data_IF_656383580762
#
_entry.id   IF_656383580762
#
_cell.length_a   1.000
_cell.length_b   1.000
_cell.length_c   1.000
_cell.angle_alpha   90.00
_cell.angle_beta   90.00
_cell.angle_gamma   90.00
#
_symmetry.space_group_name_H-M   'P 1'
#
loop_
_entity.id
_entity.type
_entity.pdbx_description
1 polymer ?
#
# COMPACT_ATOMS: atom_id res chain seq x y z
N UNK A 1 0.83 23.30 -5.08
CA UNK A 1 0.82 23.63 -3.56
C UNK A 1 0.50 22.28 -2.64
N UNK A 2 1.47 21.49 -1.80
CA UNK A 2 0.49 20.18 -1.39
C UNK A 2 0.18 21.01 -0.02
N UNK A 3 -0.79 20.35 0.09
CA UNK A 3 -2.57 20.41 1.29
C UNK A 3 -2.05 19.31 1.91
N UNK A 4 -1.57 19.37 3.76
CA UNK A 4 -1.30 18.47 4.78
C UNK A 4 -2.50 18.71 6.11
N UNK A 5 -2.95 17.55 6.33
CA UNK A 5 -4.10 17.52 7.50
C UNK A 5 -3.65 16.00 7.76
N UNK A 6 -3.83 16.73 9.27
CA UNK A 6 -3.15 15.22 10.18
C UNK A 6 -4.90 15.44 10.86
N UNK A 7 -5.20 14.34 10.81
CA UNK A 7 -6.36 13.10 11.81
C UNK A 7 -6.10 12.83 12.79
N UNK A 8 -6.81 12.54 14.20
CA UNK A 8 -6.48 11.98 15.44
C UNK A 8 -7.23 10.42 15.25
N UNK A 9 -8.91 11.03 14.44
CA UNK A 9 -10.16 10.00 14.55
C UNK A 9 -10.17 9.38 12.78
N UNK A 10 -10.42 8.44 12.85
CA UNK A 10 -10.93 7.21 13.72
C UNK A 10 -9.61 6.56 14.01
N UNK A 11 -8.48 6.70 13.46
CA UNK A 11 -6.77 6.24 13.84
C UNK A 11 -6.03 7.60 13.40
N UNK A 12 -5.84 7.83 14.17
CA UNK A 12 -4.08 8.61 13.71
C UNK A 12 -3.70 8.68 12.41
N UNK A 13 -4.00 9.12 11.18
CA UNK A 13 -3.41 9.54 10.03
C UNK A 13 -3.04 10.54 8.88
N UNK A 14 -2.54 10.96 8.55
CA UNK A 14 -2.22 12.14 7.48
C UNK A 14 -2.64 11.91 6.27
N UNK A 15 -3.12 13.07 5.54
CA UNK A 15 -3.62 13.39 3.95
C UNK A 15 -2.64 14.80 3.33
N UNK A 16 -2.11 13.74 2.39
CA UNK A 16 -1.50 14.67 1.62
C UNK A 16 -2.04 14.67 -0.01
N UNK A 17 -3.09 16.30 -0.25
CA UNK A 17 -3.21 16.60 -1.61
C UNK A 17 -2.20 16.73 -2.31
N UNK A 18 -2.19 16.70 -3.75
CA UNK A 18 -0.71 16.76 -4.53
C UNK A 18 0.39 16.36 -4.66
N UNK A 19 0.32 15.47 -3.67
CA UNK A 19 1.41 14.65 -2.98
C UNK A 19 2.54 14.84 -4.00
N UNK A 20 2.84 14.32 -5.32
CA UNK A 20 3.38 14.29 -6.12
C UNK A 20 3.11 15.72 -6.61
N UNK A 21 4.53 16.25 -7.66
CA UNK A 21 4.49 17.16 -8.80
C UNK A 21 3.38 16.67 -9.79
N UNK A 22 2.37 17.85 -10.45
CA UNK A 22 1.77 17.33 -11.14
C UNK A 22 2.14 16.70 -12.47
N UNK A 23 3.45 16.95 -13.23
CA UNK A 23 3.61 16.14 -14.18
C UNK A 23 4.49 14.67 -13.73
N UNK A 24 4.87 14.35 -12.42
CA UNK A 24 5.24 13.19 -11.76
C UNK A 24 4.40 12.00 -11.81
N UNK A 25 3.01 12.97 -10.79
CA UNK A 25 1.87 12.54 -10.82
C UNK A 25 1.26 11.80 -12.33
N UNK A 26 1.62 12.37 -13.39
CA UNK A 26 0.86 11.99 -14.38
C UNK A 26 1.68 10.83 -15.27
N UNK A 27 2.84 11.12 -15.30
CA UNK A 27 4.22 9.80 -14.75
C UNK A 27 3.71 8.63 -14.31
N UNK A 28 3.61 8.75 -13.56
CA UNK A 28 3.08 7.58 -12.08
C UNK A 28 1.69 6.87 -13.07
N UNK A 29 1.07 7.49 -13.27
CA UNK A 29 -0.07 6.88 -13.96
C UNK A 29 -0.09 6.74 -14.95
N UNK A 30 0.51 6.65 -16.53
CA UNK A 30 0.95 6.89 -17.16
C UNK A 30 1.83 5.12 -17.38
N UNK A 31 2.69 5.17 -16.44
CA UNK A 31 3.53 3.57 -15.83
C UNK A 31 2.43 2.28 -15.28
N UNK A 32 1.32 3.31 -14.48
CA UNK A 32 0.64 2.09 -13.94
C UNK A 32 -0.65 1.08 -15.52
N UNK A 33 -0.92 2.21 -16.56
CA UNK A 33 -1.36 2.09 -17.15
C UNK A 33 -0.43 1.11 -18.76
N UNK A 34 0.26 1.63 -18.78
CA UNK A 34 1.09 1.01 -19.36
C UNK A 34 1.33 -0.50 -18.92
N UNK A 35 1.57 -1.17 -17.68
CA UNK A 35 2.10 -2.00 -17.29
C UNK A 35 0.87 -2.87 -16.91
N UNK A 36 -0.46 -2.85 -17.35
CA UNK A 36 -1.81 -3.57 -17.84
C UNK A 36 -1.08 -4.84 -18.04
N UNK A 37 -0.70 -5.39 -19.30
CA UNK A 37 -0.03 -7.20 -19.52
C UNK A 37 0.56 -7.52 -18.27
N UNK A 38 1.31 -6.81 -17.37
CA UNK A 38 1.82 -7.57 -16.14
C UNK A 38 1.16 -7.46 -14.43
N UNK A 39 -0.26 -7.32 -14.75
CA UNK A 39 -0.88 -7.07 -13.47
C UNK A 39 -1.39 -8.70 -13.33
N UNK A 40 -1.41 -9.35 -11.84
CA UNK A 40 -1.90 -10.20 -11.65
C UNK A 40 -2.51 -10.59 -10.35
N UNK A 41 -3.44 -11.69 -10.11
CA UNK A 41 -4.28 -11.54 -9.45
C UNK A 41 -3.82 -11.56 -8.07
N UNK A 42 -4.46 -10.27 -6.97
CA UNK A 42 -3.91 -10.62 -5.55
C UNK A 42 -4.02 -11.87 -4.90
N UNK A 43 -2.81 -11.96 -4.14
CA UNK A 43 -2.99 -12.87 -3.00
C UNK A 43 -3.46 -12.35 -1.63
N UNK A 44 -4.23 -12.98 -1.02
CA UNK A 44 -3.94 -12.89 0.47
C UNK A 44 -2.81 -13.34 0.93
N UNK A 45 -2.74 -12.92 2.02
CA UNK A 45 -1.23 -13.77 2.90
C UNK A 45 -1.88 -14.37 4.26
N UNK A 46 -2.12 -15.61 3.93
CA UNK A 46 -2.11 -16.93 4.40
C UNK A 46 -2.85 -17.81 4.02
N UNK A 47 -2.42 -17.79 2.60
CA UNK A 47 -2.52 -18.83 2.11
C UNK A 47 -1.39 -19.78 1.85
N UNK A 48 -1.46 -20.94 2.73
CA UNK A 48 -0.84 -22.25 3.01
C UNK A 48 -0.34 -22.76 1.87
N UNK A 49 -0.69 -22.79 0.65
CA UNK A 49 -0.52 -23.74 -0.43
C UNK A 49 0.07 -23.17 -1.39
N UNK A 50 1.12 -23.38 -2.04
CA UNK A 50 2.04 -23.34 -2.82
C UNK A 50 1.30 -23.29 -3.73
N UNK A 51 1.37 -22.52 -5.40
CA UNK A 51 0.40 -22.36 -6.74
C UNK A 51 0.47 -24.06 -6.72
N UNK A 52 1.53 -24.96 -6.70
CA UNK A 52 1.28 -26.32 -7.25
C UNK A 52 1.14 -27.24 -6.47
N UNK A 53 0.56 -26.91 -5.40
CA UNK A 53 -0.36 -28.03 -4.24
C UNK A 53 -2.04 -27.16 -4.28
N UNK A 54 -2.66 -26.17 -5.22
CA UNK A 54 -3.30 -25.83 -5.49
C UNK A 54 -4.45 -25.88 -7.03
N UNK A 55 -2.82 -26.60 -7.77
CA UNK A 55 -3.51 -27.13 -9.07
C UNK A 55 -3.46 -29.33 -8.57
N UNK A 56 -3.10 -29.42 -7.39
CA UNK A 56 -3.11 -30.95 -7.30
C UNK A 56 -4.42 -31.41 -6.72
N UNK A 57 -5.70 -30.20 -5.85
CA UNK A 57 -7.08 -30.60 -5.60
C UNK A 57 -7.52 -29.28 -5.81
N UNK A 58 -8.91 -30.08 -6.33
CA UNK A 58 -9.82 -28.93 -7.29
C UNK A 58 -10.97 -28.65 -5.97
N UNK A 59 -11.18 -29.23 -5.20
CA UNK A 59 -11.92 -28.87 -3.71
C UNK A 59 -11.17 -27.60 -2.94
N UNK A 60 -9.99 -28.02 -2.96
CA UNK A 60 -8.84 -26.62 -2.32
C UNK A 60 -8.63 -25.99 -3.37
N UNK A 61 -9.23 -25.45 -4.29
CA UNK A 61 -8.67 -24.88 -5.63
C UNK A 61 -10.14 -23.59 -5.03
N UNK A 62 -11.59 -24.52 -5.38
CA UNK A 62 -12.67 -23.90 -5.12
C UNK A 62 -12.50 -23.15 -3.86
N UNK A 63 -12.32 -23.57 -2.44
CA UNK A 63 -12.47 -23.11 -1.61
C UNK A 63 -11.65 -22.37 -1.19
N UNK A 64 -10.16 -22.24 -1.53
CA UNK A 64 -9.18 -20.76 -1.60
C UNK A 64 -9.65 -19.86 -2.54
N UNK A 65 -10.08 -19.79 -3.75
CA UNK A 65 -10.91 -18.77 -4.66
C UNK A 65 -12.55 -18.37 -4.16
N UNK A 66 -13.11 -18.57 -3.41
CA UNK A 66 -13.63 -18.43 -2.38
C UNK A 66 -13.65 -17.73 -1.65
N UNK A 67 -12.53 -18.13 -0.75
CA UNK A 67 -12.16 -17.14 0.56
C UNK A 67 -11.45 -16.16 -0.24
N UNK A 68 -10.50 -15.81 -1.33
CA UNK A 68 -10.27 -14.83 -1.49
C UNK A 68 -11.38 -13.83 -2.27
N UNK A 69 -12.09 -14.23 -2.74
CA UNK A 69 -13.39 -13.90 -3.80
C UNK A 69 -14.27 -12.99 -2.50
N UNK A 70 -13.61 -13.59 -1.17
CA UNK A 70 -14.89 -12.70 0.12
C UNK A 70 -14.06 -11.94 1.05
N UNK A 71 -12.38 -11.95 0.67
CA UNK A 71 -11.43 -10.80 1.33
C UNK A 71 -10.72 -9.87 0.58
N UNK A 72 -10.55 -10.27 -1.01
CA UNK A 72 -10.06 -9.41 -1.63
C UNK A 72 -9.93 -9.82 -3.19
N UNK A 73 -10.64 -8.67 -3.89
CA UNK A 73 -10.98 -9.26 -5.56
C UNK A 73 -10.22 -7.70 -5.51
N UNK A 74 -8.69 -7.87 -6.72
CA UNK A 74 -8.03 -6.52 -7.80
C UNK A 74 -7.11 -7.63 -7.88
N UNK A 75 -6.45 -6.45 -9.04
CA UNK A 75 -4.35 -6.90 -9.50
C UNK A 75 -3.75 -6.07 -8.84
N UNK A 76 -2.62 -6.59 -9.01
CA UNK A 76 -1.51 -6.48 -8.29
C UNK A 76 -0.05 -6.33 -9.12
N UNK A 77 0.61 -5.69 -8.59
CA UNK A 77 2.07 -5.58 -9.14
C UNK A 77 3.20 -5.10 -7.94
N UNK A 78 4.11 -5.81 -7.57
CA UNK A 78 4.92 -6.22 -6.78
C UNK A 78 5.92 -5.00 -7.29
N UNK A 79 6.27 -4.00 -7.37
CA UNK A 79 6.97 -3.02 -7.97
C UNK A 79 8.64 -2.88 -7.33
N UNK A 80 8.75 -3.43 -5.83
CA UNK A 80 9.89 -3.96 -5.03
C UNK A 80 10.65 -4.90 -5.62
N UNK A 81 12.14 -5.26 -5.42
CA UNK A 81 12.60 -6.50 -4.98
C UNK A 81 11.96 -8.03 -4.06
N UNK A 82 11.23 -7.23 -3.04
CA UNK A 82 11.44 -8.38 -2.02
C UNK A 82 10.75 -9.59 -2.54
N UNK A 83 9.42 -9.55 -3.22
CA UNK A 83 8.58 -10.58 -3.69
C UNK A 83 8.99 -11.44 -4.80
N UNK A 84 9.51 -10.89 -5.27
CA UNK A 84 10.22 -11.26 -7.27
C UNK A 84 12.04 -11.36 -7.50
N UNK A 85 12.84 -10.87 -6.05
CA UNK A 85 13.78 -11.49 -6.26
C UNK A 85 14.93 -9.84 -7.17
N UNK A 86 14.02 -9.50 -8.10
CA UNK A 86 14.40 -8.25 -8.82
C UNK A 86 14.21 -6.75 -8.66
N UNK A 87 14.56 -6.16 -8.35
CA UNK A 87 13.79 -4.41 -8.47
C UNK A 87 13.94 -4.20 -9.73
N UNK A 88 12.28 -3.93 -10.28
CA UNK A 88 12.98 -3.34 -11.69
C UNK A 88 12.71 -1.94 -11.57
N UNK A 89 13.36 -1.26 -12.86
CA UNK A 89 13.17 -0.01 -13.03
C UNK A 89 12.04 0.36 -13.13
N UNK A 90 11.12 1.37 -12.20
CA UNK A 90 9.93 1.93 -12.04
C UNK A 90 9.99 3.24 -11.80
N UNK A 91 9.21 4.33 -13.16
CA UNK A 91 9.41 5.89 -12.49
C UNK A 91 8.37 5.59 -11.08
N UNK A 92 7.64 5.20 -10.91
CA UNK A 92 6.38 4.80 -9.58
C UNK A 92 7.32 4.85 -8.37
N UNK A 93 8.53 3.84 -8.55
CA UNK A 93 9.33 3.93 -7.67
C UNK A 93 10.36 4.93 -7.08
N UNK A 94 10.97 5.30 -8.36
CA UNK A 94 11.53 6.62 -8.48
C UNK A 94 11.19 7.89 -7.69
N UNK A 95 10.18 7.78 -8.21
CA UNK A 95 9.51 9.46 -7.85
C UNK A 95 8.80 9.15 -6.31
N UNK A 96 8.02 8.43 -5.61
CA UNK A 96 8.16 7.65 -4.22
C UNK A 96 9.17 7.87 -2.94
N UNK A 97 10.23 7.18 -3.79
CA UNK A 97 11.31 7.33 -3.35
C UNK A 97 11.90 8.64 -2.80
N UNK A 98 11.98 9.68 -3.92
CA UNK A 98 12.15 10.75 -4.20
C UNK A 98 11.26 11.48 -3.21
N UNK A 99 10.39 11.37 -2.96
CA UNK A 99 9.19 12.50 -2.46
C UNK A 99 9.05 12.11 -1.00
N UNK A 100 9.71 10.88 -0.36
CA UNK A 100 9.45 10.34 0.88
C UNK A 100 10.76 11.20 1.60
N UNK A 101 11.89 11.13 0.60
CA UNK A 101 13.08 11.76 1.23
C UNK A 101 13.35 13.52 0.75
N UNK A 102 12.41 13.97 0.38
CA UNK A 102 11.90 15.21 0.27
C UNK A 102 12.24 15.89 2.16
N UNK A 103 13.08 17.34 2.27
CA UNK A 103 12.61 17.83 3.40
C UNK A 103 11.63 18.45 3.83
N UNK A 104 10.78 19.15 3.10
CA UNK A 104 9.41 19.80 2.89
C UNK A 104 8.49 18.21 3.96
N UNK A 105 8.33 16.86 3.17
CA UNK A 105 7.77 15.73 4.00
C UNK A 105 7.72 15.57 4.83
N UNK A 106 9.45 15.33 5.32
CA UNK A 106 10.22 15.00 6.80
C UNK A 106 9.59 16.14 7.74
N UNK A 107 9.62 17.90 7.02
CA UNK A 107 9.33 19.07 8.05
C UNK A 107 8.02 19.28 8.43
N UNK A 108 6.65 18.64 7.71
CA UNK A 108 5.63 17.79 7.72
C UNK A 108 5.43 17.34 8.66
N UNK A 109 5.75 15.91 8.96
CA UNK A 109 5.81 15.18 9.79
C UNK A 109 6.40 15.39 10.88
N UNK A 110 7.08 16.35 11.32
CA UNK A 110 7.74 17.20 12.65
C UNK A 110 6.69 17.61 13.39
N UNK A 111 5.29 18.00 12.43
CA UNK A 111 3.98 18.36 13.79
C UNK A 111 2.96 17.04 14.02
N UNK A 112 4.14 15.98 13.64
CA UNK A 112 3.08 14.36 14.16
C UNK A 112 3.58 13.62 14.67
N UNK A 113 3.83 13.82 15.87
CA UNK A 113 5.02 12.88 17.01
C UNK A 113 4.53 11.56 16.74
N UNK A 114 3.67 10.81 16.40
CA UNK A 114 4.08 9.87 16.48
C UNK A 114 4.61 8.91 15.12
N UNK A 115 4.16 9.82 13.87
CA UNK A 115 5.36 9.22 12.91
C UNK A 115 6.49 9.43 12.35
N UNK A 116 6.48 11.01 12.79
CA UNK A 116 8.04 11.37 12.32
C UNK A 116 8.99 10.55 12.81
N UNK A 117 9.21 10.14 13.91
CA UNK A 117 10.29 8.90 14.27
C UNK A 117 10.47 7.99 13.07
N UNK A 118 9.92 7.50 13.02
CA UNK A 118 9.40 6.36 12.02
C UNK A 118 9.75 6.39 11.06
N UNK A 119 9.19 7.39 10.15
CA UNK A 119 9.23 8.01 8.77
C UNK A 119 10.86 8.56 8.77
N UNK A 120 11.78 9.03 9.49
CA UNK A 120 12.47 9.63 9.42
C UNK A 120 13.76 8.20 9.77
N UNK A 121 13.41 7.71 10.31
CA UNK A 121 14.48 6.20 10.37
C UNK A 121 14.33 5.11 9.46
N UNK A 122 13.44 5.37 8.74
CA UNK A 122 12.98 4.06 7.70
C UNK A 122 14.08 3.55 6.86
N UNK A 123 14.37 2.26 6.98
CA UNK A 123 15.19 1.05 6.37
C UNK A 123 14.37 0.49 5.13
N UNK A 124 13.55 0.08 5.57
CA UNK A 124 12.99 -1.07 4.88
C UNK A 124 11.22 -0.24 4.33
N UNK A 125 11.63 -0.44 2.83
CA UNK A 125 9.73 -0.33 1.82
C UNK A 125 9.16 -1.32 1.25
N UNK A 126 8.38 -1.47 0.91
CA UNK A 126 7.81 -2.61 0.37
C UNK A 126 6.94 -1.56 -0.75
N UNK A 127 6.31 -1.87 -1.95
CA UNK A 127 5.69 -1.39 -2.62
C UNK A 127 4.79 -2.25 -3.31
N UNK A 128 3.60 -2.48 -3.78
CA UNK A 128 2.89 -2.54 -4.49
C UNK A 128 1.29 -1.93 -5.33
N UNK A 129 1.89 -1.65 -6.68
CA UNK A 129 0.58 -1.31 -7.48
C UNK A 129 -0.51 -1.93 -7.61
N UNK A 130 -1.86 -1.30 -7.05
CA UNK A 130 -3.00 -2.06 -7.38
C UNK A 130 -3.96 -1.33 -8.45
N UNK A 131 -4.73 -2.44 -8.96
CA UNK A 131 -5.43 -1.71 -9.83
C UNK A 131 -7.03 -2.44 -9.37
N UNK A 132 -7.83 -1.88 -9.16
CA UNK A 132 -9.58 -2.10 -8.66
C UNK A 132 -10.69 -1.87 -10.43
N UNK A 133 -10.93 -2.86 -11.31
CA UNK A 133 -11.89 -2.98 -11.70
C UNK A 133 -12.93 -2.80 -11.30
N UNK A 134 -14.15 -3.43 -12.13
CA UNK A 134 -15.50 -3.62 -11.84
C UNK A 134 -16.02 -4.64 -10.57
N UNK A 135 -16.54 -4.27 -9.49
CA UNK A 135 -16.69 -5.25 -8.53
C UNK A 135 -15.74 -5.63 -7.35
N UNK A 136 -14.53 -5.16 -7.90
CA UNK A 136 -12.85 -4.90 -6.99
C UNK A 136 -13.35 -4.27 -5.83
N UNK A 137 -12.61 -4.75 -4.86
CA UNK A 137 -12.91 -4.38 -3.62
C UNK A 137 -11.87 -5.04 -2.20
N UNK A 138 -11.12 -4.40 -1.33
CA UNK A 138 -10.38 -5.27 -0.09
C UNK A 138 -11.04 -4.89 1.16
N UNK A 139 -11.76 -6.64 1.90
CA UNK A 139 -12.43 -6.15 2.71
C UNK A 139 -11.72 -6.12 4.05
N UNK A 140 -11.67 -5.90 5.41
CA UNK A 140 -11.29 -5.02 6.50
C UNK A 140 -9.74 -5.62 7.07
N UNK A 141 -9.22 -5.16 6.67
CA UNK A 141 -7.84 -5.66 7.42
C UNK A 141 -6.67 -4.79 8.15
N UNK A 142 -5.70 -5.30 8.24
CA UNK A 142 -4.58 -4.83 9.00
C UNK A 142 -3.28 -5.03 8.53
N UNK A 143 -2.19 -3.86 7.95
CA UNK A 143 -1.11 -4.31 6.93
C UNK A 143 0.06 -4.92 7.68
N UNK A 144 -0.32 -5.57 8.86
CA UNK A 144 0.47 -5.88 9.80
C UNK A 144 1.22 -7.08 9.19
N UNK A 145 2.68 -7.33 9.30
CA UNK A 145 3.15 -8.93 8.70
C UNK A 145 3.23 -9.51 10.60
N UNK A 146 2.49 -10.56 10.76
CA UNK A 146 2.50 -11.27 12.34
C UNK A 146 3.88 -11.73 12.17
N UNK A 147 4.92 -12.57 11.48
CA UNK A 147 6.21 -13.15 10.95
C UNK A 147 7.44 -11.60 11.07
N UNK A 148 7.02 -10.81 10.74
CA UNK A 148 7.69 -9.39 10.13
C UNK A 148 6.88 -7.93 10.99
N UNK A 149 6.66 -8.08 12.19
CA UNK A 149 6.06 -6.61 12.36
C UNK A 149 6.89 -5.41 12.21
N UNK A 150 8.49 -5.68 12.23
CA UNK A 150 8.87 -4.18 11.55
C UNK A 150 9.03 -3.71 10.59
N UNK A 151 8.81 -4.41 9.51
CA UNK A 151 8.97 -4.28 8.04
C UNK A 151 7.59 -2.89 7.62
N UNK A 152 6.38 -3.57 8.09
CA UNK A 152 5.62 -2.61 7.98
C UNK A 152 4.99 -1.83 9.15
N UNK A 153 5.53 -0.56 9.46
CA UNK A 153 4.83 0.12 10.77
C UNK A 153 4.02 1.10 10.24
N UNK A 154 4.15 2.00 9.09
CA UNK A 154 3.48 2.79 8.40
C UNK A 154 2.92 2.40 7.09
N UNK A 155 2.00 2.67 6.85
CA UNK A 155 1.29 2.34 5.37
C UNK A 155 0.92 3.88 4.52
N UNK A 156 1.15 3.74 3.64
CA UNK A 156 1.07 5.50 2.71
C UNK A 156 0.21 4.62 1.40
N UNK A 157 -1.11 4.98 1.53
CA UNK A 157 -2.14 4.41 0.08
C UNK A 157 -1.69 5.85 -0.74
N UNK A 158 -1.45 5.72 -2.15
CA UNK A 158 -1.46 6.83 -3.22
C UNK A 158 -2.27 6.45 -4.24
N UNK A 159 -2.74 7.84 -3.94
CA UNK A 159 -4.18 7.48 -5.29
C UNK A 159 -3.59 8.04 -6.67
N UNK A 160 -4.02 7.30 -8.06
CA UNK A 160 -3.80 7.94 -9.19
C UNK A 160 -5.18 7.35 -10.06
N UNK A 161 -5.46 8.38 -11.16
CA UNK A 161 -6.81 7.92 -11.70
C UNK A 161 -6.38 9.38 -12.69
N UNK A 162 -7.37 8.44 -14.19
CA UNK A 162 -7.67 9.29 -14.84
C UNK A 162 -8.39 10.63 -14.61
N UNK A 163 -8.33 11.46 -15.32
CA UNK A 163 -9.17 12.81 -14.78
C UNK A 163 -9.63 13.10 -15.93
N UNK A 164 -11.48 13.36 -15.75
CA UNK A 164 -12.14 12.80 -14.97
C UNK A 164 -11.89 11.44 -14.52
N UNK A 165 -12.48 11.44 -13.25
CA UNK A 165 -12.51 9.85 -12.76
C UNK A 165 -13.32 9.50 -13.38
N UNK A 166 -13.29 8.09 -13.89
CA UNK A 166 -14.57 7.04 -14.76
C UNK A 166 -14.85 6.08 -13.89
N UNK A 167 -14.66 6.10 -12.63
CA UNK A 167 -15.43 5.09 -11.71
C UNK A 167 -16.17 5.78 -10.73
N UNK A 168 -17.06 4.57 -9.75
CA UNK A 168 -17.39 5.38 -8.70
C UNK A 168 -17.09 4.08 -7.54
N UNK A 169 -17.71 4.65 -6.45
CA UNK A 169 -16.59 3.96 -5.29
C UNK A 169 -15.10 3.45 -5.08
N UNK A 170 -14.63 2.61 -4.30
CA UNK A 170 -13.33 2.63 -4.13
C UNK A 170 -12.73 3.43 -3.24
N UNK A 171 -13.43 3.98 -1.75
CA UNK A 171 -12.88 4.50 -0.95
C UNK A 171 -12.58 3.92 0.17
N UNK A 172 -10.87 4.56 0.21
CA UNK A 172 -10.42 3.45 1.51
C UNK A 172 -10.88 4.24 2.91
N UNK A 173 -11.14 3.50 2.87
CA UNK A 173 -12.22 3.28 4.41
C UNK A 173 -11.35 2.97 6.03
N UNK A 174 -11.08 3.87 6.40
CA UNK A 174 -10.28 3.96 7.72
C UNK A 174 -11.41 3.31 9.17
N UNK A 175 -11.19 2.60 10.02
CA UNK A 175 -12.04 2.45 11.19
C UNK A 175 -11.17 3.01 12.45
N UNK A 176 -11.83 2.89 13.37
CA UNK A 176 -11.53 3.07 14.46
C UNK A 176 -11.71 1.79 15.63
N UNK A 177 -11.91 2.24 17.11
CA UNK A 177 -12.31 0.83 17.87
C UNK A 177 -13.58 0.87 17.72
N UNK A 178 -14.56 0.82 16.98
CA UNK A 178 -15.76 0.78 16.27
C UNK A 178 -16.04 0.34 15.33
N UNK A 179 -17.02 -0.09 14.43
CA UNK A 179 -18.00 -0.27 13.58
C UNK A 179 -18.34 1.42 13.37
N UNK A 180 -18.65 1.86 14.06
CA UNK A 180 -19.62 3.43 13.97
C UNK A 180 -18.49 4.63 13.91
N UNK A 181 -17.35 3.82 14.44
CA UNK A 181 -16.06 5.33 14.19
C UNK A 181 -15.06 4.65 12.72
N UNK A 182 -15.90 5.32 11.67
CA UNK A 182 -15.57 4.75 10.44
C UNK A 182 -15.23 6.35 9.44
N UNK A 183 -14.24 6.31 8.77
CA UNK A 183 -14.05 7.53 7.64
C UNK A 183 -13.89 7.57 6.90
N UNK A 184 -14.66 7.17 5.44
CA UNK A 184 -14.20 7.25 3.90
C UNK A 184 -13.67 8.33 3.43
N UNK A 185 -12.41 7.79 2.26
CA UNK A 185 -11.83 8.83 1.67
C UNK A 185 -12.08 8.28 0.19
N UNK A 186 -12.77 9.45 -0.43
CA UNK A 186 -12.79 9.29 -2.05
C UNK A 186 -10.96 8.84 -2.84
N UNK A 187 -11.03 8.19 -3.35
CA UNK A 187 -9.69 8.02 -4.40
C UNK A 187 -9.28 9.31 -4.97
N UNK A 188 -8.78 10.54 -4.61
CA UNK A 188 -8.34 12.11 -5.23
C UNK A 188 -7.29 11.69 -6.29
N UNK A 189 -6.86 11.75 -7.50
CA UNK A 189 -5.90 11.44 -7.70
C UNK A 189 -4.59 12.79 -7.10
N UNK A 190 -3.48 11.72 -7.44
CA UNK A 190 -2.29 12.74 -6.43
C UNK A 190 -2.60 13.05 -5.10
N UNK A 191 -3.51 12.10 -4.10
CA UNK A 191 -3.66 11.90 -3.03
C UNK A 191 -2.93 10.93 -2.16
N UNK A 192 -1.82 11.22 -1.28
CA UNK A 192 -1.21 10.30 -0.11
C UNK A 192 -1.96 10.21 1.05
N UNK A 193 -2.22 8.63 1.69
CA UNK A 193 -2.59 8.88 2.59
C UNK A 193 -2.17 7.62 3.40
N UNK A 194 -1.13 8.34 4.53
CA UNK A 194 -0.49 7.89 5.54
C UNK A 194 -1.19 7.54 7.24
N UNK A 195 -0.86 6.03 7.60
CA UNK A 195 -1.53 5.39 8.79
C UNK A 195 -0.45 4.44 9.11
N UNK A 196 -0.85 4.18 10.81
CA UNK A 196 -0.51 2.89 11.19
C UNK A 196 -0.36 1.80 10.69
N UNK A 197 -0.07 1.20 10.03
CA UNK A 197 -0.21 -0.63 9.43
C UNK A 197 -1.00 -1.32 10.47
N UNK A 198 -0.35 -1.64 11.95
CA UNK A 198 -0.57 -2.12 13.06
C UNK A 198 -1.64 -2.05 13.81
N UNK A 199 -2.30 -0.59 13.97
CA UNK A 199 -3.55 -0.05 14.83
C UNK A 199 -4.53 0.50 13.81
N UNK A 200 -4.55 1.35 12.37
CA UNK A 200 -5.29 0.93 11.50
C UNK A 200 -5.86 -0.03 11.16
N UNK A 201 -7.24 -0.75 11.44
CA UNK A 201 -8.46 -1.28 10.39
C UNK A 201 -8.67 -0.34 9.73
N UNK A 202 -8.52 -0.83 8.49
CA UNK A 202 -9.27 -0.39 7.20
C UNK A 202 -10.01 -1.50 5.60
N UNK A 203 -10.12 -0.75 4.87
CA UNK A 203 -11.16 -1.47 3.52
C UNK A 203 -10.55 -0.60 2.49
N UNK A 204 -10.90 -0.66 1.26
CA UNK A 204 -11.07 -0.50 0.43
C UNK A 204 -12.30 -1.09 -0.56
N UNK A 205 -13.51 0.16 -0.48
CA UNK A 205 -14.99 -0.46 -0.76
C UNK A 205 -15.02 -0.77 -2.40
N UNK A 206 -16.39 -1.42 -2.91
CA UNK A 206 -15.88 -2.08 -4.46
C UNK A 206 -16.33 -0.38 -5.40
N UNK A 207 -15.20 -1.03 -6.26
CA UNK A 207 -15.30 -0.47 -7.73
C UNK A 207 -16.62 -0.53 -8.24
N UNK A 208 -17.23 0.66 -8.92
CA UNK A 208 -18.52 0.30 -10.01
C UNK A 208 -17.51 1.20 -10.97
N UNK A 209 -17.02 0.25 -12.28
CA UNK A 209 -16.51 0.61 -13.33
C UNK A 209 -16.67 -0.36 -14.30
N UNK A 210 -17.12 0.31 -15.39
CA UNK A 210 -17.46 -0.20 -16.33
C UNK A 210 -16.56 -0.06 -18.18
N UNK A 211 -15.63 0.66 -17.91
CA UNK A 211 -14.62 1.09 -18.51
C UNK A 211 -13.91 0.51 -19.37
N UNK A 212 -12.57 0.94 -19.76
CA UNK A 212 -11.17 0.05 -19.66
C UNK A 212 -10.16 0.19 -18.79
N UNK A 213 -9.50 -0.68 -19.03
CA UNK A 213 -8.00 -1.17 -17.80
C UNK A 213 -8.08 0.46 -17.09
N UNK A 214 -7.64 1.09 -18.59
CA UNK A 214 -6.48 2.49 -18.52
C UNK A 214 -7.68 3.49 -17.31
N UNK A 215 -8.61 3.26 -17.02
CA UNK A 215 -9.90 4.15 -16.29
C UNK A 215 -10.13 3.33 -14.85
N UNK A 216 -9.28 2.39 -14.61
CA UNK A 216 -9.52 1.68 -13.49
C UNK A 216 -8.85 2.79 -12.18
N UNK A 217 -9.61 2.55 -10.77
CA UNK A 217 -8.63 3.11 -9.84
C UNK A 217 -7.48 2.06 -9.64
N UNK A 218 -6.33 3.35 -9.92
CA UNK A 218 -5.01 2.69 -9.40
C UNK A 218 -5.03 2.77 -7.81
N UNK A 219 -4.23 2.50 -7.14
CA UNK A 219 -3.82 2.95 -6.03
C UNK A 219 -2.13 2.18 -5.66
N UNK A 220 -1.35 3.01 -5.15
CA UNK A 220 -0.24 2.16 -4.69
C UNK A 220 -0.27 2.24 -3.12
N UNK A 221 0.19 1.13 -2.68
CA UNK A 221 0.52 0.47 -1.16
C UNK A 221 1.91 0.73 -1.05
N UNK A 222 1.97 1.25 -0.20
CA UNK A 222 3.74 1.68 0.37
C UNK A 222 3.52 1.06 1.86
N UNK A 223 4.71 0.52 2.31
CA UNK A 223 4.81 0.09 3.62
C UNK A 223 6.39 0.61 3.88
N UNK A 224 6.43 1.09 5.48
CA UNK A 224 7.44 1.18 5.22
C UNK A 224 7.39 1.01 6.78
N UNK A 225 9.32 1.04 6.85
CA UNK A 225 9.26 0.20 8.63
C UNK A 225 11.09 -0.06 8.69
N UNK A 226 11.54 -1.00 9.35
CA UNK A 226 12.49 -1.68 9.40
C UNK A 226 13.00 -2.86 9.06
N UNK A 227 14.42 -3.14 8.28
CA UNK A 227 14.74 -4.54 7.73
C UNK A 227 15.17 -5.24 9.22
N UNK A 228 14.77 -6.06 9.68
CA UNK A 228 15.25 -6.77 10.86
C UNK A 228 16.51 -7.62 10.45
N UNK A 229 16.89 -7.79 9.32
CA UNK A 229 18.39 -8.62 9.51
C UNK A 229 19.49 -7.46 9.91
N UNK A 230 19.29 -5.67 9.50
CA UNK A 230 20.29 -4.96 10.02
C UNK A 230 20.57 -5.57 11.46
N UNK A 231 19.40 -5.50 11.81
CA UNK A 231 19.50 -5.70 13.89
C UNK A 231 20.18 -7.11 14.15
N UNK A 232 19.88 -8.35 13.34
CA UNK A 232 21.10 -9.19 13.35
C UNK A 232 22.52 -9.22 13.15
N UNK A 233 22.82 -7.83 12.13
CA UNK A 233 24.25 -8.46 11.87
C UNK A 233 25.47 -7.58 13.01
N UNK A 234 24.28 -6.15 13.36
CA UNK A 234 24.93 -5.49 14.49
C UNK A 234 25.07 -6.41 15.84
N UNK A 235 24.16 -7.53 16.58
CA UNK A 235 24.05 -8.04 17.48
C UNK A 235 25.44 -8.93 17.11
N UNK A 236 25.39 -9.87 16.35
CA UNK A 236 26.47 -10.37 16.34
C UNK A 236 28.28 -9.72 15.47
N UNK A 237 28.24 -8.39 14.98
CA UNK A 237 29.50 -7.46 15.69
C UNK A 237 29.52 -7.33 17.02
N UNK A 238 28.93 -7.21 17.71
CA UNK A 238 28.95 -6.45 19.17
C UNK A 238 29.25 -7.52 19.79
N UNK A 239 28.93 -9.14 19.63
CA UNK A 239 29.20 -10.25 20.22
C UNK A 239 30.85 -10.60 20.18
N UNK A 240 31.55 -9.95 19.34
CA UNK A 240 32.74 -10.39 18.69
C UNK A 240 33.93 -9.55 19.11
N UNK A 241 33.29 -8.05 19.77
CA UNK A 241 34.42 -7.00 20.84
C UNK A 241 34.36 -7.11 21.88
N UNK A 242 33.82 -8.73 22.35
CA UNK A 242 34.30 -8.42 23.45
C UNK A 242 34.68 -10.58 23.90
N UNK A 243 35.82 -10.69 22.95
CA UNK A 243 36.33 -12.08 23.03
C UNK A 243 37.85 -12.04 23.70
#
# INVERSE_FOLDING_TARGET
MQKIEYKESPSPHVIIENFLPEPSARECLAEAQWLEPVFIPAHVQGDTHSPEELEACEECREESTRYKLAIRSNDVIYLDGHYRGKRQKSIILGQLEHALNTSALLDAFKTFPHMFPIIAQTSHMETILSSYGMCDFYGWHTDTLPHKPSARIITCVVHFNTEPQQYEGGELILSGKTIEDQLAYKPVHNTAIFFESNTCVHAVDATKHEGEFKDSRFSINLWLGFDSREQDSDRVSSAHKYR
#
